data_IF_486136412140
#
_entry.id   IF_486136412140
#
_cell.length_a   1.000
_cell.length_b   1.000
_cell.length_c   1.000
_cell.angle_alpha   90.00
_cell.angle_beta   90.00
_cell.angle_gamma   90.00
#
_symmetry.space_group_name_H-M   'P 1'
#
loop_
_entity.id
_entity.type
_entity.pdbx_description
1 polymer ?
#
# COMPACT_ATOMS: atom_id res chain seq x y z
N UNK A 1 47.56 -10.94 35.94
CA UNK A 1 46.38 -12.01 34.99
C UNK A 1 45.47 -11.11 35.44
N UNK A 2 44.50 -11.22 36.32
CA UNK A 2 43.73 -10.78 36.78
C UNK A 2 43.03 -9.47 35.27
N UNK A 3 43.95 -8.50 35.95
CA UNK A 3 43.12 -6.80 35.33
C UNK A 3 42.95 -6.88 33.93
N UNK A 4 44.12 -7.83 33.16
CA UNK A 4 43.96 -7.85 31.58
C UNK A 4 42.85 -8.84 31.15
N UNK A 5 42.43 -9.96 31.94
CA UNK A 5 41.14 -10.72 31.21
C UNK A 5 39.74 -9.79 31.31
N UNK A 6 39.80 -8.84 32.70
CA UNK A 6 38.53 -8.21 32.93
C UNK A 6 38.91 -7.01 31.86
N UNK A 7 39.60 -6.25 31.13
CA UNK A 7 39.60 -5.60 30.44
C UNK A 7 38.87 -5.96 28.75
N UNK A 8 39.27 -7.27 28.55
CA UNK A 8 39.31 -8.03 27.25
C UNK A 8 38.21 -8.25 27.37
N UNK A 9 37.37 -8.44 28.65
CA UNK A 9 35.70 -9.12 28.17
C UNK A 9 35.24 -7.73 28.62
N UNK A 10 35.54 -6.34 28.74
CA UNK A 10 34.57 -5.34 28.86
C UNK A 10 34.54 -4.97 27.42
N UNK A 11 35.50 -4.94 26.72
CA UNK A 11 36.17 -4.44 25.63
C UNK A 11 34.92 -5.35 24.32
N UNK A 12 35.03 -6.75 24.33
CA UNK A 12 34.49 -7.58 23.84
C UNK A 12 32.99 -7.45 23.95
N UNK A 13 32.36 -7.12 25.45
CA UNK A 13 31.02 -7.04 25.84
C UNK A 13 30.53 -5.60 25.27
N UNK A 14 30.93 -4.51 24.88
CA UNK A 14 31.25 -3.19 24.47
C UNK A 14 31.18 -2.84 22.82
N UNK A 15 31.71 -4.04 22.37
CA UNK A 15 31.80 -3.95 20.62
C UNK A 15 30.48 -4.92 20.45
N UNK A 16 29.78 -5.77 21.44
CA UNK A 16 28.77 -6.53 21.21
C UNK A 16 27.64 -5.59 20.89
N UNK A 17 27.30 -4.71 21.68
CA UNK A 17 26.40 -3.29 22.09
C UNK A 17 25.94 -2.72 21.03
N UNK A 18 27.44 -2.34 19.85
CA UNK A 18 27.60 -1.22 19.37
C UNK A 18 27.17 -1.86 17.56
N UNK A 19 27.33 -3.21 17.46
CA UNK A 19 26.78 -4.15 16.21
C UNK A 19 25.93 -4.17 15.41
N UNK A 20 24.71 -3.58 16.17
CA UNK A 20 23.37 -3.71 15.86
C UNK A 20 22.98 -2.05 15.57
N UNK A 21 23.95 -1.05 15.04
CA UNK A 21 23.12 -0.12 14.46
C UNK A 21 22.91 -0.28 12.94
N UNK A 22 21.61 -0.27 12.61
CA UNK A 22 21.34 -0.47 11.37
C UNK A 22 21.66 1.48 10.53
N UNK A 23 22.54 0.91 9.66
CA UNK A 23 22.49 2.21 9.09
C UNK A 23 21.56 2.89 8.30
N UNK A 24 21.28 4.04 8.81
CA UNK A 24 20.33 4.69 7.90
C UNK A 24 20.65 5.20 6.57
N UNK A 25 20.43 3.98 5.49
CA UNK A 25 20.73 4.67 4.37
C UNK A 25 19.75 5.81 3.93
N UNK A 26 20.44 6.95 3.68
CA UNK A 26 20.20 7.97 3.66
C UNK A 26 20.23 8.12 1.81
N UNK A 27 18.84 7.92 0.98
CA UNK A 27 18.56 7.96 -0.19
C UNK A 27 19.14 9.03 -0.80
N UNK A 28 20.26 9.03 -1.40
CA UNK A 28 20.76 10.18 -2.26
C UNK A 28 20.02 9.71 -3.31
N UNK A 29 18.82 10.58 -3.97
CA UNK A 29 18.45 11.45 -5.19
C UNK A 29 19.73 11.49 -6.30
N UNK A 30 19.50 10.58 -6.84
CA UNK A 30 20.77 10.89 -8.19
C UNK A 30 21.98 9.58 -7.87
N UNK A 31 22.34 8.98 -8.93
CA UNK A 31 23.10 7.96 -8.69
C UNK A 31 24.86 9.01 -8.56
N UNK A 32 25.31 9.15 -7.42
CA UNK A 32 27.18 9.82 -7.68
C UNK A 32 27.79 9.12 -8.44
N UNK A 33 28.36 10.54 -9.55
CA UNK A 33 28.72 10.61 -10.72
C UNK A 33 29.99 9.85 -10.42
N UNK A 34 30.46 9.44 -9.15
CA UNK A 34 31.44 8.71 -8.85
C UNK A 34 31.38 7.41 -8.39
N UNK A 35 30.74 6.08 -8.85
CA UNK A 35 30.76 4.70 -8.73
C UNK A 35 31.75 4.16 -9.34
N UNK A 36 32.97 4.35 -8.61
CA UNK A 36 34.34 3.73 -8.96
C UNK A 36 33.72 1.66 -9.48
N UNK A 37 34.39 1.47 -10.28
CA UNK A 37 34.21 0.30 -11.06
C UNK A 37 33.59 -0.56 -9.69
N UNK A 38 32.50 -1.63 -9.68
CA UNK A 38 32.27 -1.74 -9.12
C UNK A 38 32.79 -3.12 -8.12
N UNK A 39 33.59 -2.89 -7.50
CA UNK A 39 34.50 -3.73 -6.11
C UNK A 39 33.53 -4.33 -5.36
N UNK A 40 33.79 -5.49 -4.80
CA UNK A 40 32.55 -6.61 -4.03
C UNK A 40 33.47 -7.77 -3.84
N UNK A 41 34.03 -7.52 -2.19
CA UNK A 41 34.31 -9.24 -1.91
C UNK A 41 33.57 -9.90 -1.12
N UNK A 42 32.95 -10.90 -1.08
CA UNK A 42 31.86 -11.75 0.64
C UNK A 42 32.64 -12.13 1.46
N UNK A 43 33.64 -11.48 1.58
CA UNK A 43 34.22 -11.42 2.67
C UNK A 43 33.61 -13.22 3.57
N UNK A 44 33.39 -13.49 4.38
CA UNK A 44 32.51 -14.72 4.63
C UNK A 44 31.51 -15.32 4.26
N UNK A 45 30.72 -14.59 3.74
CA UNK A 45 29.46 -14.79 3.06
C UNK A 45 29.22 -16.03 1.18
N UNK A 46 28.78 -16.66 1.33
CA UNK A 46 28.70 -17.59 0.46
C UNK A 46 27.25 -17.21 -0.75
N UNK A 47 27.27 -16.36 -1.30
CA UNK A 47 26.47 -16.06 -2.50
C UNK A 47 26.32 -17.26 -3.74
N UNK A 48 27.33 -18.69 -3.53
CA UNK A 48 27.53 -19.59 -5.39
C UNK A 48 26.03 -19.45 -5.74
N UNK A 49 24.66 -20.23 -4.40
CA UNK A 49 23.52 -19.71 -4.46
C UNK A 49 22.82 -19.05 -3.88
N UNK A 50 22.63 -17.86 -4.69
CA UNK A 50 21.56 -16.82 -3.85
C UNK A 50 19.92 -16.93 -4.38
N UNK A 51 18.66 -17.09 -2.91
CA UNK A 51 18.05 -17.38 -3.54
C UNK A 51 17.11 -16.16 -2.55
N UNK A 52 15.93 -15.77 -3.17
CA UNK A 52 14.98 -14.58 -2.79
C UNK A 52 13.90 -14.92 -2.91
N UNK A 53 12.66 -14.83 -1.53
CA UNK A 53 11.32 -14.60 -1.20
C UNK A 53 10.57 -13.20 -0.97
N UNK A 54 9.91 -12.98 -1.36
CA UNK A 54 9.12 -11.80 -0.93
C UNK A 54 7.15 -11.58 -2.15
N UNK A 55 7.39 -10.26 -1.35
CA UNK A 55 6.27 -9.67 -2.00
C UNK A 55 6.43 -9.10 -3.19
N UNK A 56 5.56 -8.13 -3.74
CA UNK A 56 5.56 -7.66 -5.11
C UNK A 56 7.07 -7.24 -5.68
N UNK A 57 8.18 -6.29 -4.74
CA UNK A 57 9.15 -5.62 -5.38
C UNK A 57 9.83 -6.63 -5.12
N UNK A 58 10.36 -7.60 -4.65
CA UNK A 58 10.84 -8.77 -4.77
C UNK A 58 10.96 -9.81 -6.29
N UNK A 59 9.40 -10.23 -6.62
CA UNK A 59 8.84 -10.55 -7.92
C UNK A 59 9.34 -10.22 -9.20
N UNK A 60 9.33 -8.48 -8.71
CA UNK A 60 9.04 -7.62 -10.29
C UNK A 60 7.10 -7.09 -10.50
N UNK A 61 6.54 -7.59 -9.66
CA UNK A 61 5.31 -7.62 -10.02
C UNK A 61 4.74 -5.52 -10.16
N UNK A 62 3.82 -5.50 -11.11
CA UNK A 62 3.87 -4.03 -11.53
C UNK A 62 2.42 -4.44 -12.47
N UNK A 63 1.61 -3.35 -12.44
CA UNK A 63 0.62 -2.78 -13.46
C UNK A 63 -0.67 -4.33 -13.14
N UNK A 64 -0.33 -4.63 -12.00
CA UNK A 64 -1.69 -5.41 -11.72
C UNK A 64 -0.98 -6.59 -11.99
N UNK A 65 0.47 -7.28 -12.50
CA UNK A 65 0.65 -8.50 -12.96
C UNK A 65 2.25 -8.77 -12.84
N UNK A 66 2.87 -10.14 -12.89
CA UNK A 66 3.80 -10.42 -13.74
C UNK A 66 4.06 -9.82 -15.24
N UNK A 67 5.16 -9.38 -15.95
CA UNK A 67 4.70 -9.30 -17.23
C UNK A 67 6.82 -9.47 -17.27
N UNK A 68 7.13 -10.16 -18.36
CA UNK A 68 8.15 -10.45 -19.16
C UNK A 68 9.36 -9.62 -19.27
N UNK A 69 8.94 -8.77 -19.90
CA UNK A 69 9.09 -7.68 -20.06
C UNK A 69 8.71 -6.09 -19.67
N UNK A 70 8.27 -6.79 -18.46
CA UNK A 70 7.88 -5.69 -17.63
C UNK A 70 8.86 -5.36 -16.31
N UNK A 71 8.46 -5.24 -14.88
CA UNK A 71 8.82 -5.09 -14.00
C UNK A 71 9.86 -6.27 -13.41
N UNK A 72 9.28 -8.13 -13.70
CA UNK A 72 9.91 -8.81 -13.62
C UNK A 72 11.33 -9.25 -13.62
N UNK A 73 11.77 -8.74 -15.12
CA UNK A 73 13.54 -8.78 -15.40
C UNK A 73 14.31 -7.38 -14.46
N UNK A 74 13.23 -6.83 -13.92
CA UNK A 74 14.09 -5.58 -12.98
C UNK A 74 13.94 -5.45 -11.04
N UNK A 75 13.07 -7.13 -10.80
CA UNK A 75 13.01 -7.49 -9.65
C UNK A 75 14.35 -6.93 -8.85
N UNK A 76 14.09 -6.80 -7.73
CA UNK A 76 14.99 -6.41 -6.40
C UNK A 76 15.48 -7.50 -6.44
N UNK A 77 15.09 -9.26 -6.29
CA UNK A 77 15.91 -10.11 -6.16
C UNK A 77 17.29 -10.24 -7.40
N UNK A 78 16.68 -9.65 -8.20
CA UNK A 78 18.09 -9.62 -9.87
C UNK A 78 18.77 -8.65 -9.49
N UNK A 79 18.41 -7.86 -9.36
CA UNK A 79 18.92 -6.45 -8.94
C UNK A 79 20.11 -6.55 -8.17
N UNK A 80 19.66 -7.29 -6.83
CA UNK A 80 20.60 -7.68 -5.77
C UNK A 80 21.53 -8.86 -6.10
N UNK A 81 21.19 -9.95 -7.08
CA UNK A 81 21.82 -11.11 -7.86
C UNK A 81 23.09 -10.69 -8.54
N UNK A 82 22.98 -9.28 -9.10
CA UNK A 82 23.59 -8.79 -10.75
C UNK A 82 24.63 -8.24 -9.93
N UNK A 83 24.40 -7.99 -8.63
CA UNK A 83 25.68 -7.07 -7.43
C UNK A 83 26.02 -8.26 -6.75
N UNK A 84 25.42 -9.11 -6.20
CA UNK A 84 26.30 -10.39 -5.51
C UNK A 84 27.32 -10.97 -6.47
N UNK A 85 27.23 -11.70 -7.92
CA UNK A 85 27.58 -11.71 -8.78
C UNK A 85 29.38 -11.48 -9.09
N UNK A 86 30.09 -10.15 -8.54
CA UNK A 86 30.74 -9.29 -8.58
C UNK A 86 31.70 -10.04 -7.56
N UNK A 87 30.95 -10.33 -6.29
CA UNK A 87 31.10 -10.75 -4.84
C UNK A 87 31.36 -12.32 -5.15
N UNK A 88 31.66 -12.97 -6.47
CA UNK A 88 31.67 -14.26 -6.25
C UNK A 88 30.36 -14.88 -6.27
N UNK A 89 29.22 -14.32 -6.25
CA UNK A 89 27.84 -15.28 -6.64
C UNK A 89 27.42 -15.64 -8.19
N UNK A 90 27.06 -16.16 -8.27
CA UNK A 90 26.55 -17.05 -9.36
C UNK A 90 26.14 -15.84 -10.51
N UNK A 91 26.79 -16.19 -11.93
CA UNK A 91 26.42 -14.80 -12.61
C UNK A 91 25.25 -14.58 -13.18
N UNK A 92 24.39 -15.99 -13.22
CA UNK A 92 22.81 -16.35 -13.48
C UNK A 92 21.84 -16.29 -12.28
N UNK A 93 20.83 -15.70 -12.16
CA UNK A 93 19.69 -15.31 -10.95
C UNK A 93 18.58 -15.86 -12.19
N UNK A 94 17.73 -17.31 -11.89
CA UNK A 94 17.01 -17.89 -12.18
C UNK A 94 15.52 -17.79 -11.52
N UNK A 95 14.60 -16.79 -12.46
CA UNK A 95 13.40 -16.62 -12.13
C UNK A 95 12.36 -17.14 -13.01
N UNK A 96 11.60 -17.68 -12.48
CA UNK A 96 10.07 -18.33 -13.04
C UNK A 96 9.32 -17.16 -14.36
N UNK A 97 9.62 -17.17 -15.05
CA UNK A 97 9.43 -16.71 -16.21
C UNK A 97 7.89 -16.38 -16.37
N UNK A 98 6.82 -16.05 -16.69
CA UNK A 98 5.24 -15.96 -17.00
C UNK A 98 5.54 -16.35 -18.15
N UNK A 99 6.12 -15.89 -18.99
CA UNK A 99 6.08 -16.21 -20.83
C UNK A 99 5.00 -15.13 -21.15
N UNK A 100 4.55 -14.23 -20.27
CA UNK A 100 3.69 -13.07 -21.16
C UNK A 100 4.11 -11.35 -21.17
N UNK A 101 3.06 -10.83 -21.76
CA UNK A 101 3.61 -9.04 -22.56
C UNK A 101 2.57 -8.15 -21.66
N UNK A 102 1.55 -9.14 -21.11
CA UNK A 102 0.25 -8.57 -20.72
C UNK A 102 -0.02 -9.18 -19.19
N UNK A 103 0.71 -10.54 -18.78
CA UNK A 103 0.15 -10.72 -17.57
C UNK A 103 -1.03 -11.10 -17.35
N UNK A 104 -1.27 -11.34 -16.60
CA UNK A 104 -2.87 -11.89 -15.96
C UNK A 104 -3.22 -10.67 -14.68
N UNK A 105 -3.82 -9.80 -14.58
CA UNK A 105 -4.39 -9.44 -13.50
C UNK A 105 -6.02 -10.27 -12.79
N UNK A 106 -6.85 -10.63 -13.39
CA UNK A 106 -7.95 -11.39 -13.43
C UNK A 106 -8.99 -11.26 -14.27
N UNK A 107 -10.09 -12.23 -14.09
CA UNK A 107 -11.46 -11.91 -14.69
C UNK A 107 -11.62 -10.94 -14.94
N UNK A 108 -12.60 -10.71 -16.22
CA UNK A 108 -13.36 -9.38 -16.52
C UNK A 108 -14.62 -9.41 -15.97
N UNK A 109 -15.96 -8.47 -16.67
CA UNK A 109 -16.79 -8.31 -16.21
C UNK A 109 -17.87 -9.60 -16.12
N UNK A 110 -17.36 -10.64 -16.72
CA UNK A 110 -17.95 -11.90 -16.95
C UNK A 110 -17.76 -12.79 -15.48
N UNK A 111 -16.78 -12.48 -14.80
CA UNK A 111 -16.09 -13.60 -13.66
C UNK A 111 -15.60 -14.19 -14.08
N UNK A 112 -15.15 -15.28 -15.22
CA UNK A 112 -14.59 -16.69 -15.43
C UNK A 112 -13.81 -16.34 -15.79
N UNK A 113 -12.44 -16.61 -15.26
CA UNK A 113 -11.18 -16.82 -15.73
C UNK A 113 -10.66 -17.58 -16.91
N UNK A 114 -9.89 -17.45 -18.31
CA UNK A 114 -9.57 -17.78 -19.44
C UNK A 114 -10.28 -17.23 -20.43
N UNK A 115 -11.36 -16.01 -19.76
CA UNK A 115 -12.30 -15.80 -21.54
C UNK A 115 -11.59 -14.68 -22.05
N UNK A 116 -12.45 -14.28 -23.02
CA UNK A 116 -11.92 -12.83 -24.02
C UNK A 116 -11.72 -11.44 -23.07
N UNK A 117 -12.32 -11.55 -21.99
CA UNK A 117 -12.65 -10.31 -21.57
C UNK A 117 -12.04 -10.44 -20.32
N UNK A 118 -11.18 -11.31 -19.94
CA UNK A 118 -10.09 -11.49 -18.63
C UNK A 118 -8.79 -9.93 -19.02
N UNK A 119 -8.32 -9.68 -17.82
CA UNK A 119 -8.14 -8.38 -17.60
C UNK A 119 -6.42 -8.77 -17.43
N UNK A 120 -5.59 -8.04 -18.01
CA UNK A 120 -4.07 -7.78 -18.24
C UNK A 120 -3.34 -6.78 -17.06
N UNK A 121 -2.30 -6.19 -17.96
CA UNK A 121 -1.48 -4.78 -17.49
C UNK A 121 -2.53 -3.96 -17.31
N UNK A 122 -2.23 -2.73 -16.55
CA UNK A 122 -2.75 -1.46 -16.34
C UNK A 122 -1.71 -1.05 -16.74
N UNK A 123 -2.45 0.42 -17.23
CA UNK A 123 -1.77 1.54 -18.14
C UNK A 123 -1.69 2.99 -17.51
N UNK A 124 -1.27 4.10 -17.68
CA UNK A 124 -1.86 5.15 -17.95
C UNK A 124 -2.36 5.56 -19.63
N UNK A 125 -3.60 5.57 -19.60
CA UNK A 125 -3.86 6.05 -21.27
C UNK A 125 -4.49 7.35 -21.34
N UNK A 126 -4.11 7.77 -22.52
CA UNK A 126 -4.50 9.56 -22.95
C UNK A 126 -5.36 9.33 -24.00
N UNK A 127 -6.79 9.73 -23.94
CA UNK A 127 -7.65 9.61 -25.22
C UNK A 127 -6.89 11.01 -26.41
N UNK A 128 -6.80 10.15 -27.72
CA UNK A 128 -6.21 11.38 -28.77
C UNK A 128 -7.26 11.78 -28.57
N UNK A 129 -8.38 11.55 -28.67
CA UNK A 129 -9.39 12.72 -29.21
C UNK A 129 -10.03 13.33 -28.21
N UNK A 130 -10.17 13.43 -27.07
CA UNK A 130 -10.10 14.62 -26.18
C UNK A 130 -9.30 14.70 -25.16
N UNK A 131 -7.94 14.52 -24.99
CA UNK A 131 -6.56 14.54 -24.29
C UNK A 131 -7.13 13.99 -22.75
N UNK A 132 -8.28 13.59 -22.68
CA UNK A 132 -8.65 13.24 -21.62
C UNK A 132 -7.72 11.99 -21.05
N UNK A 133 -6.59 11.77 -19.60
CA UNK A 133 -5.90 11.02 -18.98
C UNK A 133 -7.10 9.72 -18.64
N UNK A 134 -6.72 8.76 -17.87
CA UNK A 134 -7.33 7.70 -17.62
C UNK A 134 -6.57 6.70 -17.53
N UNK A 135 -7.05 5.26 -16.84
CA UNK A 135 -6.73 4.03 -16.57
C UNK A 135 -7.19 3.05 -17.64
N UNK A 136 -6.37 2.73 -18.35
CA UNK A 136 -6.81 1.47 -19.34
C UNK A 136 -5.71 -0.09 -19.07
N UNK A 137 -6.66 -0.78 -19.72
CA UNK A 137 -5.90 -2.57 -19.35
C UNK A 137 -6.15 -3.39 -20.33
N UNK A 138 -4.56 -3.95 -20.56
CA UNK A 138 -4.91 -4.82 -21.91
C UNK A 138 -5.26 -6.08 -21.30
N UNK A 139 -5.68 -6.83 -22.60
CA UNK A 139 -6.29 -8.05 -22.87
C UNK A 139 -5.35 -9.02 -22.18
N UNK A 140 -6.18 -10.03 -21.00
CA UNK A 140 -5.64 -10.33 -20.00
C UNK A 140 -5.19 -11.90 -20.74
N UNK A 141 -3.91 -12.55 -20.62
CA UNK A 141 -3.00 -13.98 -20.76
C UNK A 141 -3.22 -14.80 -19.71
N UNK A 142 -4.26 -15.79 -19.55
CA UNK A 142 -4.65 -17.04 -18.37
C UNK A 142 -3.87 -17.59 -18.29
N UNK A 143 -2.94 -18.16 -19.58
CA UNK A 143 -2.07 -18.99 -19.33
C UNK A 143 -0.57 -18.42 -18.60
N UNK A 144 -0.75 -17.28 -18.65
CA UNK A 144 0.06 -16.58 -17.76
C UNK A 144 0.29 -17.14 -16.04
N UNK A 145 -0.77 -17.81 -15.74
CA UNK A 145 -0.87 -18.42 -14.17
C UNK A 145 -1.16 -19.67 -14.20
N UNK A 146 -1.88 -20.66 -15.26
CA UNK A 146 -2.53 -21.59 -15.62
C UNK A 146 -1.51 -22.24 -15.88
N UNK A 147 -0.31 -21.81 -16.94
CA UNK A 147 0.55 -22.51 -17.31
C UNK A 147 1.70 -23.49 -16.42
N UNK A 148 1.85 -24.52 -16.21
CA UNK A 148 2.89 -24.50 -15.22
C UNK A 148 4.55 -24.30 -15.92
N UNK A 149 5.53 -23.80 -15.14
CA UNK A 149 6.37 -23.54 -15.49
C UNK A 149 7.59 -24.68 -16.03
N UNK A 150 8.07 -24.37 -17.52
CA UNK A 150 8.81 -25.07 -18.21
C UNK A 150 10.38 -25.36 -18.27
N UNK A 151 10.95 -24.48 -17.49
CA UNK A 151 11.87 -24.22 -16.88
C UNK A 151 12.43 -25.59 -15.57
N UNK A 152 14.05 -25.21 -15.70
CA UNK A 152 14.53 -26.06 -14.33
C UNK A 152 14.18 -25.81 -13.29
N UNK A 153 13.10 -26.02 -12.43
CA UNK A 153 13.10 -25.91 -11.28
C UNK A 153 13.88 -25.95 -9.94
N UNK A 154 14.98 -26.57 -9.98
CA UNK A 154 16.13 -26.75 -9.17
C UNK A 154 16.83 -25.79 -9.20
N UNK A 155 16.84 -25.29 -10.67
CA UNK A 155 18.02 -23.91 -10.55
C UNK A 155 17.20 -22.70 -10.37
N UNK A 156 15.59 -22.88 -9.61
CA UNK A 156 15.11 -21.40 -9.33
C UNK A 156 15.45 -20.66 -8.22
N UNK A 157 15.81 -19.37 -8.56
CA UNK A 157 16.62 -18.68 -7.70
C UNK A 157 15.65 -17.86 -7.11
N UNK A 158 14.44 -17.14 -7.66
CA UNK A 158 13.48 -16.26 -7.27
C UNK A 158 12.05 -17.14 -6.64
N UNK A 159 11.86 -17.09 -5.26
CA UNK A 159 10.88 -17.43 -4.74
C UNK A 159 9.52 -16.72 -4.46
N UNK A 160 9.52 -15.21 -5.21
CA UNK A 160 8.55 -14.41 -4.95
C UNK A 160 7.50 -14.12 -5.70
N UNK A 161 6.55 -13.38 -5.14
CA UNK A 161 5.15 -13.50 -6.21
C UNK A 161 4.53 -12.46 -5.17
N UNK A 162 3.52 -11.42 -6.43
CA UNK A 162 2.75 -10.28 -5.88
C UNK A 162 1.45 -10.97 -5.18
N UNK A 163 0.93 -10.38 -4.69
CA UNK A 163 -0.37 -10.90 -3.97
C UNK A 163 -0.27 -11.36 -2.96
N UNK A 164 0.43 -11.74 -2.52
CA UNK A 164 0.71 -13.15 -1.20
C UNK A 164 1.19 -11.99 -0.05
N UNK A 165 0.17 -12.70 1.31
CA UNK A 165 0.07 -12.02 2.61
C UNK A 165 1.53 -13.48 3.18
N UNK A 166 2.10 -12.71 4.60
CA UNK A 166 3.21 -13.30 5.03
C UNK A 166 2.73 -14.75 5.61
N UNK A 167 1.71 -15.10 5.84
CA UNK A 167 1.12 -16.07 6.30
C UNK A 167 0.90 -17.11 5.05
N UNK A 168 0.41 -16.35 4.44
CA UNK A 168 0.11 -17.54 3.03
C UNK A 168 1.52 -18.33 2.53
N UNK A 169 2.64 -17.39 2.38
CA UNK A 169 4.14 -18.17 2.52
C UNK A 169 4.57 -18.92 3.15
N UNK A 170 3.89 -19.35 4.15
CA UNK A 170 3.75 -20.29 5.27
C UNK A 170 2.95 -21.86 5.05
N UNK A 171 1.97 -21.82 4.45
CA UNK A 171 1.35 -22.75 4.07
C UNK A 171 0.96 -23.51 2.69
N UNK A 172 0.73 -24.62 2.64
CA UNK A 172 1.20 -25.12 1.44
C UNK A 172 -0.02 -24.60 -0.27
N UNK A 173 0.24 -24.41 -0.95
CA UNK A 173 -0.35 -24.10 -1.75
C UNK A 173 -1.15 -25.56 -2.88
N UNK A 174 -1.95 -25.69 -1.86
CA UNK A 174 -2.52 -26.66 -2.21
C UNK A 174 -3.91 -26.42 -3.55
N UNK A 175 -4.05 -27.40 -4.35
CA UNK A 175 -5.30 -27.50 -5.00
C UNK A 175 -6.61 -27.70 -4.67
N UNK A 176 -7.78 -27.71 -4.96
CA UNK A 176 -8.05 -26.55 -6.71
C UNK A 176 -8.00 -25.74 -6.53
N UNK A 177 -7.49 -24.87 -5.44
CA UNK A 177 -8.33 -23.29 -4.95
C UNK A 177 -6.37 -22.76 -4.41
N UNK A 178 -5.10 -22.97 -5.53
CA UNK A 178 -4.06 -22.21 -4.67
C UNK A 178 -4.08 -20.87 -4.23
N UNK A 179 -3.31 -20.97 -3.37
CA UNK A 179 -3.07 -19.30 -2.16
C UNK A 179 -2.32 -18.56 -3.52
N UNK A 180 -1.50 -19.13 -4.36
CA UNK A 180 -1.24 -17.85 -5.17
C UNK A 180 -0.50 -18.62 -6.25
N UNK A 181 -1.36 -17.76 -7.94
CA UNK A 181 -1.58 -18.90 -8.78
C UNK A 181 0.00 -19.00 -9.82
N UNK A 182 0.49 -17.69 -9.34
CA UNK A 182 2.08 -17.54 -9.98
C UNK A 182 2.82 -18.38 -9.37
N UNK A 183 2.91 -18.74 -7.95
CA UNK A 183 3.50 -19.62 -7.29
C UNK A 183 3.31 -21.22 -7.78
N UNK A 184 2.01 -21.35 -8.01
CA UNK A 184 1.25 -22.76 -8.37
C UNK A 184 1.64 -23.61 -9.69
N UNK A 185 2.43 -22.47 -10.77
CA UNK A 185 3.20 -22.61 -11.82
C UNK A 185 4.64 -23.36 -11.74
N UNK A 186 5.23 -23.02 -10.52
CA UNK A 186 6.61 -23.57 -10.03
C UNK A 186 6.43 -23.99 -9.28
N UNK A 187 5.73 -24.42 -8.35
CA UNK A 187 5.43 -25.36 -7.32
C UNK A 187 6.10 -26.92 -7.20
N UNK A 188 6.85 -27.21 -6.45
CA UNK A 188 7.46 -28.66 -7.51
C UNK A 188 6.71 -29.84 -6.59
N UNK A 189 5.90 -29.38 -5.65
CA UNK A 189 4.72 -30.09 -4.51
C UNK A 189 4.02 -30.52 -4.83
N UNK A 190 3.27 -29.96 -5.86
CA UNK A 190 1.89 -29.85 -6.37
C UNK A 190 0.82 -29.38 -5.38
N UNK A 191 0.90 -28.93 -4.81
CA UNK A 191 0.46 -27.89 -3.53
C UNK A 191 0.50 -28.31 -2.49
N UNK A 192 1.08 -29.57 -1.98
CA UNK A 192 1.88 -30.36 -0.70
C UNK A 192 2.90 -29.35 -0.04
N UNK A 193 3.40 -28.47 -0.55
CA UNK A 193 4.53 -27.55 0.19
C UNK A 193 4.33 -25.92 0.29
N UNK A 194 4.65 -24.85 0.93
CA UNK A 194 4.92 -23.90 1.06
C UNK A 194 5.96 -23.49 0.15
N UNK A 195 5.48 -21.90 -0.63
CA UNK A 195 6.74 -21.43 -1.54
C UNK A 195 7.93 -21.12 -0.07
N UNK A 196 8.18 -20.72 0.80
CA UNK A 196 8.93 -20.87 1.92
C UNK A 196 9.62 -22.24 2.04
N UNK A 197 9.24 -23.27 2.63
CA UNK A 197 9.52 -24.76 2.50
C UNK A 197 10.16 -24.98 1.19
N UNK A 198 9.79 -24.80 0.01
CA UNK A 198 10.22 -25.04 -1.53
C UNK A 198 11.37 -24.46 -1.52
N UNK A 199 11.47 -23.06 -1.15
CA UNK A 199 12.73 -22.30 -0.95
C UNK A 199 13.95 -23.03 -0.68
N UNK A 200 13.54 -23.19 1.12
CA UNK A 200 14.29 -23.63 1.90
C UNK A 200 15.09 -24.98 1.61
N UNK A 201 14.25 -25.94 0.77
CA UNK A 201 14.48 -27.37 0.00
C UNK A 201 15.82 -27.20 -1.20
N UNK A 202 15.21 -25.80 -1.68
CA UNK A 202 16.08 -25.54 -3.15
C UNK A 202 18.01 -25.56 -2.75
N UNK A 203 18.40 -25.58 -1.46
CA UNK A 203 20.08 -25.47 -1.04
C UNK A 203 20.55 -24.33 -1.27
N UNK A 204 19.88 -23.42 -1.09
CA UNK A 204 20.70 -22.28 -1.44
C UNK A 204 21.76 -21.94 -0.11
N UNK A 205 22.88 -21.03 -0.77
CA UNK A 205 23.79 -20.99 0.32
C UNK A 205 23.92 -19.47 0.96
N UNK A 206 22.87 -18.63 0.37
CA UNK A 206 22.65 -16.90 1.04
C UNK A 206 20.92 -17.11 0.55
N UNK A 207 20.60 -16.14 1.59
CA UNK A 207 18.91 -16.06 1.24
C UNK A 207 18.69 -14.05 1.63
N UNK A 208 17.61 -13.45 0.89
CA UNK A 208 17.05 -12.70 0.92
C UNK A 208 15.51 -12.75 1.46
N UNK A 209 15.40 -12.31 2.08
CA UNK A 209 13.42 -12.64 2.78
C UNK A 209 13.33 -10.88 3.04
N UNK A 210 12.15 -10.82 1.98
CA UNK A 210 11.43 -9.24 1.97
C UNK A 210 10.06 -9.74 2.16
N UNK A 211 9.17 -9.67 3.52
CA UNK A 211 8.06 -10.53 3.56
C UNK A 211 7.39 -9.46 4.26
N UNK A 212 5.74 -9.90 4.00
CA UNK A 212 5.16 -8.72 5.24
C UNK A 212 4.50 -7.68 4.58
N UNK A 213 5.21 -6.69 3.63
CA UNK A 213 4.77 -5.55 2.69
C UNK A 213 3.30 -5.49 2.37
N UNK A 214 3.06 -6.74 1.75
CA UNK A 214 1.35 -6.93 1.35
C UNK A 214 0.68 -7.14 2.18
N UNK A 215 0.67 -7.46 3.33
CA UNK A 215 -0.40 -7.66 4.02
C UNK A 215 -0.65 -6.01 4.87
N UNK A 216 0.24 -5.38 5.23
CA UNK A 216 -0.13 -3.71 4.96
C UNK A 216 -0.85 -3.41 3.84
N UNK A 217 -0.16 -3.13 2.56
CA UNK A 217 -1.05 -2.85 1.96
C UNK A 217 -2.68 -3.41 1.67
N UNK A 218 -2.56 -4.74 1.56
CA UNK A 218 -3.93 -5.35 1.50
C UNK A 218 -4.79 -4.69 2.53
N UNK A 219 -4.40 -4.79 3.60
CA UNK A 219 -5.76 -4.31 4.73
C UNK A 219 -5.83 -2.41 4.67
N UNK A 220 -4.80 -2.01 4.29
CA UNK A 220 -4.72 -0.36 4.58
C UNK A 220 -5.74 0.06 2.76
N UNK A 221 -4.89 -0.81 1.90
CA UNK A 221 -5.37 -0.27 0.41
C UNK A 221 -6.50 -0.85 -0.50
N UNK A 222 -7.16 -2.31 0.21
CA UNK A 222 -7.66 -2.88 -0.54
C UNK A 222 -9.26 -3.51 0.02
N UNK A 223 -8.38 -3.75 1.85
CA UNK A 223 -9.35 -3.77 2.94
C UNK A 223 -10.87 -3.06 3.61
N UNK A 224 -10.27 -1.56 3.24
CA UNK A 224 -11.23 -0.46 3.92
C UNK A 224 -11.31 -0.45 5.31
N UNK A 225 -10.35 -1.71 6.01
CA UNK A 225 -10.41 -1.76 7.12
C UNK A 225 -11.18 -3.04 7.52
N UNK A 226 -12.36 -3.69 6.70
CA UNK A 226 -12.70 -5.25 6.86
C UNK A 226 -11.62 -6.28 7.08
N UNK A 227 -11.22 -6.18 8.71
CA UNK A 227 -10.75 -7.41 9.86
C UNK A 227 -11.52 -9.01 9.04
N UNK A 228 -12.19 -8.68 8.79
CA UNK A 228 -12.65 -10.54 8.34
C UNK A 228 -11.62 -11.01 6.99
N UNK A 229 -11.60 -9.88 6.20
CA UNK A 229 -10.80 -10.30 4.74
C UNK A 229 -9.26 -10.39 5.26
N UNK A 230 -8.72 -8.79 5.61
CA UNK A 230 -7.73 -8.62 5.82
C UNK A 230 -7.38 -8.42 7.36
N UNK A 231 -7.05 -8.76 7.78
CA UNK A 231 -6.61 -8.74 9.57
C UNK A 231 -5.94 -7.18 9.96
N UNK A 232 -6.06 -6.72 10.74
CA UNK A 232 -5.00 -5.64 10.88
C UNK A 232 -3.24 -6.21 11.06
N UNK A 233 -2.61 -5.72 10.22
CA UNK A 233 -1.27 -6.44 9.96
C UNK A 233 -0.68 -6.00 11.49
N UNK A 234 -0.70 -6.33 12.49
CA UNK A 234 0.24 -5.97 13.84
C UNK A 234 1.38 -6.78 14.11
N UNK A 235 2.39 -5.80 14.51
CA UNK A 235 3.50 -6.60 15.03
C UNK A 235 3.51 -7.70 15.92
N UNK A 236 2.42 -7.66 16.94
CA UNK A 236 2.29 -8.35 18.22
C UNK A 236 1.50 -9.40 18.05
N UNK A 237 0.32 -9.51 16.71
CA UNK A 237 -0.39 -10.39 17.01
C UNK A 237 -0.70 -11.02 15.45
N UNK A 238 -0.16 -10.63 14.17
CA UNK A 238 -0.26 -11.35 12.57
C UNK A 238 0.79 -11.54 12.08
N UNK A 239 1.58 -9.74 11.96
CA UNK A 239 2.98 -10.25 11.29
C UNK A 239 3.88 -10.65 11.49
N UNK A 240 4.32 -9.99 13.29
CA UNK A 240 5.33 -10.49 14.17
C UNK A 240 5.65 -12.23 13.92
N UNK A 241 4.68 -12.66 14.69
CA UNK A 241 4.50 -14.05 15.17
C UNK A 241 4.51 -14.63 13.59
N UNK A 242 4.32 -14.79 12.56
CA UNK A 242 5.02 -14.90 11.34
C UNK A 242 6.03 -15.17 10.79
N UNK A 243 6.45 -13.50 10.99
CA UNK A 243 7.68 -13.40 10.44
C UNK A 243 8.74 -14.49 11.15
N UNK A 244 8.49 -14.70 12.43
CA UNK A 244 9.40 -14.76 13.08
C UNK A 244 9.17 -16.08 13.01
N UNK A 245 8.43 -17.03 12.92
CA UNK A 245 7.93 -18.33 11.86
C UNK A 245 8.93 -18.28 10.59
N UNK A 246 8.63 -17.69 10.16
CA UNK A 246 9.54 -17.74 8.84
C UNK A 246 10.81 -17.90 8.92
N UNK A 247 11.68 -16.81 9.55
CA UNK A 247 12.87 -16.32 9.63
C UNK A 247 13.59 -18.20 10.15
N UNK A 248 12.69 -18.36 11.63
CA UNK A 248 13.19 -19.96 12.36
C UNK A 248 12.99 -20.72 11.12
N UNK A 249 12.22 -20.95 10.30
CA UNK A 249 12.24 -22.05 9.12
C UNK A 249 13.50 -22.30 8.54
N UNK A 250 14.10 -20.79 8.21
CA UNK A 250 14.84 -20.77 7.46
C UNK A 250 15.81 -21.12 7.80
N UNK A 251 16.51 -20.95 9.47
CA UNK A 251 17.47 -21.14 10.24
C UNK A 251 17.52 -22.63 10.53
N UNK A 252 16.56 -23.43 10.53
CA UNK A 252 16.52 -24.71 11.10
C UNK A 252 16.45 -25.22 9.66
N UNK A 253 15.97 -24.95 8.91
CA UNK A 253 15.89 -25.57 7.53
C UNK A 253 17.51 -25.82 6.92
N UNK A 254 18.13 -24.38 7.23
CA UNK A 254 19.87 -25.11 6.82
C UNK A 254 20.38 -23.95 7.51
N UNK A 255 21.05 -24.83 8.89
CA UNK A 255 21.82 -24.15 10.00
C UNK A 255 23.51 -23.01 9.26
N UNK A 256 23.35 -23.53 7.76
CA UNK A 256 24.78 -22.71 7.70
C UNK A 256 24.60 -22.00 6.89
N UNK A 257 23.36 -21.69 6.49
CA UNK A 257 23.60 -20.03 5.06
C UNK A 257 23.25 -18.90 5.80
N UNK A 258 23.65 -17.68 5.31
CA UNK A 258 23.12 -16.75 5.71
C UNK A 258 22.18 -15.78 5.24
N UNK A 259 22.32 -14.74 5.68
CA UNK A 259 20.79 -14.01 4.73
C UNK A 259 20.66 -12.51 4.85
N UNK A 260 19.56 -12.32 4.81
CA UNK A 260 19.17 -10.43 4.94
C UNK A 260 17.81 -10.47 5.05
N UNK A 261 17.20 -9.98 5.47
CA UNK A 261 15.72 -9.73 6.12
C UNK A 261 15.44 -8.34 5.74
N UNK A 262 14.64 -7.79 5.29
CA UNK A 262 13.83 -6.85 4.78
C UNK A 262 13.24 -6.41 5.47
N UNK A 263 13.05 -4.88 6.59
CA UNK A 263 11.61 -4.30 7.21
C UNK A 263 10.66 -3.85 5.90
N UNK A 264 9.29 -4.07 6.63
CA UNK A 264 8.27 -3.60 6.01
C UNK A 264 8.39 -1.78 5.56
N UNK A 265 8.49 -1.54 4.37
CA UNK A 265 8.98 -0.10 3.92
C UNK A 265 7.82 0.83 4.16
N UNK A 266 8.16 2.28 4.66
CA UNK A 266 7.04 2.89 5.02
C UNK A 266 5.71 2.70 4.12
N UNK A 267 4.89 2.66 4.02
CA UNK A 267 3.92 2.20 3.00
C UNK A 267 2.84 3.62 2.75
N UNK A 268 3.07 4.45 3.80
CA UNK A 268 2.85 5.91 3.58
C UNK A 268 3.46 6.44 2.54
N UNK A 269 4.76 6.47 2.70
CA UNK A 269 5.72 6.77 1.14
C UNK A 269 5.29 6.38 0.01
N UNK A 270 4.49 5.26 0.00
CA UNK A 270 3.89 4.92 -1.88
C UNK A 270 3.02 5.74 -2.44
N UNK A 271 3.27 5.81 -3.63
CA UNK A 271 2.35 7.07 -4.67
C UNK A 271 1.13 6.61 -4.44
N UNK A 272 0.51 5.74 -3.98
CA UNK A 272 -0.63 5.29 -3.82
C UNK A 272 -1.47 5.77 -2.22
N UNK A 273 -0.76 6.36 -1.53
CA UNK A 273 -0.70 7.81 -0.44
C UNK A 273 -0.36 9.11 -0.30
N UNK A 274 0.30 9.01 -1.47
CA UNK A 274 0.87 10.28 -1.82
C UNK A 274 0.17 11.52 -3.22
N UNK A 275 -0.30 11.00 -3.88
CA UNK A 275 -0.34 11.13 -5.12
C UNK A 275 -1.49 12.48 -4.85
N UNK A 276 -2.54 12.46 -4.34
CA UNK A 276 -3.66 13.56 -4.15
C UNK A 276 -3.39 14.12 -2.92
N UNK A 277 -3.11 15.28 -3.06
CA UNK A 277 -3.09 16.40 -2.28
C UNK A 277 -4.43 16.63 -1.85
N UNK A 278 -5.48 16.12 -0.46
CA UNK A 278 -6.42 17.07 -0.02
C UNK A 278 -6.85 18.39 -0.07
N UNK A 279 -5.62 19.16 0.58
CA UNK A 279 -5.36 20.63 0.61
C UNK A 279 -6.03 21.20 -0.55
N UNK A 280 -5.36 20.60 -1.91
CA UNK A 280 -5.52 21.41 -2.92
C UNK A 280 -6.09 19.97 -4.40
N UNK A 281 -7.47 19.84 -4.04
CA UNK A 281 -7.97 18.61 -4.80
C UNK A 281 -9.46 19.40 -5.66
N UNK A 282 -9.76 20.20 -5.61
CA UNK A 282 -10.80 20.97 -5.50
C UNK A 282 -11.06 22.11 -6.58
N UNK A 283 -10.90 21.82 -8.45
CA UNK A 283 -10.78 22.85 -8.76
C UNK A 283 -11.88 23.44 -9.10
N UNK A 284 -12.43 24.91 -8.88
CA UNK A 284 -13.53 25.85 -9.12
C UNK A 284 -13.27 26.88 -10.23
N UNK A 285 -14.27 26.70 -11.48
CA UNK A 285 -13.72 28.19 -11.68
C UNK A 285 -14.69 29.15 -11.70
N UNK A 286 -14.24 30.94 -11.41
CA UNK A 286 -14.74 31.70 -10.93
C UNK A 286 -15.66 32.17 -12.36
N UNK A 287 -15.78 31.38 -13.32
CA UNK A 287 -16.60 32.18 -14.56
C UNK A 287 -18.25 30.84 -14.74
N UNK A 288 -17.60 29.32 -15.28
CA UNK A 288 -17.95 28.58 -15.66
C UNK A 288 -18.65 28.16 -14.09
N UNK A 289 -17.97 28.05 -12.74
CA UNK A 289 -18.61 27.60 -11.50
C UNK A 289 -19.25 28.31 -10.92
N UNK A 290 -19.83 30.00 -11.13
CA UNK A 290 -19.79 30.96 -10.37
C UNK A 290 -21.47 30.54 -9.69
N UNK A 291 -22.61 29.65 -10.15
CA UNK A 291 -23.74 28.90 -9.35
C UNK A 291 -23.41 27.98 -8.88
N UNK A 292 -22.19 27.10 -8.71
CA UNK A 292 -21.99 26.21 -7.48
C UNK A 292 -21.14 26.64 -6.23
N UNK A 293 -20.14 28.23 -6.80
CA UNK A 293 -19.61 28.84 -6.14
C UNK A 293 -20.78 29.76 -4.84
N UNK A 294 -21.67 30.23 -5.32
CA UNK A 294 -22.45 30.87 -5.00
C UNK A 294 -23.36 29.92 -4.01
N UNK A 295 -23.82 28.34 -3.84
CA UNK A 295 -24.60 27.76 -3.41
C UNK A 295 -23.56 26.93 -1.66
N UNK A 296 -22.26 26.60 -3.05
CA UNK A 296 -21.62 26.57 -1.56
C UNK A 296 -20.79 27.52 -0.08
N UNK A 297 -21.09 28.64 -0.98
CA UNK A 297 -21.33 29.98 0.23
C UNK A 297 -22.30 30.09 1.22
N UNK A 298 -23.94 29.94 0.74
CA UNK A 298 -24.94 29.55 1.16
C UNK A 298 -24.58 28.63 2.19
N UNK A 299 -24.27 27.09 1.68
CA UNK A 299 -23.98 26.52 2.88
C UNK A 299 -22.74 26.71 3.70
N UNK A 300 -21.73 27.48 3.43
CA UNK A 300 -20.55 27.63 4.22
C UNK A 300 -21.37 28.70 5.37
N UNK A 301 -21.77 29.72 4.58
CA UNK A 301 -22.45 30.68 5.84
C UNK A 301 -23.77 30.17 6.87
N UNK A 302 -24.78 29.37 6.42
CA UNK A 302 -25.34 28.68 7.53
C UNK A 302 -24.24 28.22 8.72
N UNK A 303 -23.87 27.14 7.58
CA UNK A 303 -23.16 25.98 8.98
C UNK A 303 -22.24 26.60 9.72
N UNK A 304 -21.20 27.77 8.89
CA UNK A 304 -20.03 28.09 9.99
C UNK A 304 -20.88 29.01 11.27
N UNK A 305 -22.04 29.73 10.92
CA UNK A 305 -22.96 30.27 11.68
C UNK A 305 -23.39 29.45 13.32
N UNK A 306 -23.98 28.16 12.85
CA UNK A 306 -24.21 27.20 13.35
C UNK A 306 -23.11 26.63 14.31
N UNK A 307 -21.99 26.52 13.90
CA UNK A 307 -20.70 26.56 14.78
C UNK A 307 -20.44 27.48 15.72
N UNK A 308 -20.36 28.83 15.16
CA UNK A 308 -19.51 30.24 16.12
C UNK A 308 -21.14 29.88 17.13
N UNK A 309 -22.40 29.32 17.33
CA UNK A 309 -23.16 29.93 18.40
C UNK A 309 -22.73 28.39 19.39
N UNK A 310 -22.79 27.18 18.66
CA UNK A 310 -22.27 26.23 19.90
C UNK A 310 -20.53 26.53 20.14
N UNK A 311 -19.74 26.64 19.42
CA UNK A 311 -18.95 27.97 20.54
C UNK A 311 -18.99 28.75 21.39
N UNK A 312 -20.20 29.43 20.95
CA UNK A 312 -20.50 30.51 22.36
C UNK A 312 -21.52 30.12 23.34
N UNK A 313 -21.89 28.79 23.31
CA UNK A 313 -22.60 28.01 24.19
C UNK A 313 -22.16 27.08 25.26
N UNK A 314 -20.17 27.05 24.23
CA UNK A 314 -19.41 26.40 24.92
C UNK A 314 -19.50 24.99 25.03
N UNK A 315 -20.45 24.27 23.73
CA UNK A 315 -20.95 23.29 23.58
C UNK A 315 -19.53 22.44 22.98
N UNK A 316 -18.88 22.99 21.74
CA UNK A 316 -17.70 22.50 21.18
C UNK A 316 -16.93 23.76 21.91
N UNK A 317 -15.30 23.30 21.41
CA UNK A 317 -14.05 24.42 21.50
C UNK A 317 -14.12 25.35 20.70
N UNK A 318 -13.38 26.37 21.15
CA UNK A 318 -13.15 27.44 20.00
C UNK A 318 -12.15 27.49 19.02
N UNK A 319 -11.33 26.25 19.29
CA UNK A 319 -10.41 25.49 18.45
C UNK A 319 -11.20 24.24 17.58
N UNK A 320 -12.02 23.75 18.17
CA UNK A 320 -12.65 22.56 17.36
C UNK A 320 -13.89 23.19 16.53
N UNK A 321 -14.64 24.60 16.73
CA UNK A 321 -15.04 25.12 16.45
C UNK A 321 -14.39 26.63 14.64
N UNK A 322 -13.41 26.72 14.76
CA UNK A 322 -12.03 26.64 14.04
C UNK A 322 -12.05 26.05 12.68
N UNK A 323 -11.42 25.25 13.48
CA UNK A 323 -10.96 23.44 12.49
C UNK A 323 -12.54 23.42 11.56
N UNK A 324 -13.75 23.11 11.68
CA UNK A 324 -14.97 23.40 11.66
C UNK A 324 -15.17 23.79 10.26
N UNK A 325 -14.90 25.72 10.21
CA UNK A 325 -14.85 26.58 9.30
C UNK A 325 -14.87 25.88 7.54
N UNK A 326 -15.91 25.92 6.84
CA UNK A 326 -16.62 25.72 5.71
C UNK A 326 -15.87 26.92 4.73
N UNK A 327 -15.06 26.82 3.51
CA UNK A 327 -14.79 27.67 3.21
C UNK A 327 -14.74 27.33 1.47
N UNK A 328 -15.18 28.07 0.67
CA UNK A 328 -14.74 27.78 -1.11
C UNK A 328 -14.72 28.85 -1.73
N UNK A 329 -13.76 28.99 -2.56
CA UNK A 329 -13.49 30.24 -3.67
C UNK A 329 -13.21 29.81 -4.90
N UNK A 330 -12.64 30.62 -6.06
CA UNK A 330 -12.34 30.01 -7.24
C UNK A 330 -11.01 29.80 -7.05
N UNK A 331 -10.60 28.75 -8.06
CA UNK A 331 -9.09 28.45 -7.80
C UNK A 331 -9.16 26.89 -7.24
N UNK A 332 -8.13 26.47 -6.80
CA UNK A 332 -8.58 24.69 -6.14
C UNK A 332 -8.22 25.23 -4.69
N UNK A 333 -9.37 24.31 -4.15
CA UNK A 333 -9.42 24.45 -3.03
C UNK A 333 -9.48 22.94 -2.14
N UNK A 334 -9.92 22.83 -0.80
CA UNK A 334 -9.46 21.32 0.28
C UNK A 334 -10.34 21.05 -0.16
N UNK A 335 -10.20 19.53 0.40
CA UNK A 335 -11.57 18.23 0.02
C UNK A 335 -12.18 18.79 1.15
N UNK A 336 -13.52 18.66 1.35
CA UNK A 336 -14.15 18.47 2.67
C UNK A 336 -14.49 16.69 2.94
N UNK A 337 -14.43 16.66 3.96
CA UNK A 337 -13.55 15.43 4.82
C UNK A 337 -15.11 14.83 6.26
N UNK A 338 -14.75 13.69 6.35
CA UNK A 338 -15.46 13.35 7.67
C UNK A 338 -14.05 13.01 8.28
N UNK A 339 -14.74 13.84 9.70
CA UNK A 339 -13.23 13.22 10.92
C UNK A 339 -14.30 13.00 12.06
N UNK A 340 -13.77 11.64 12.31
CA UNK A 340 -14.29 11.15 13.34
C UNK A 340 -13.91 11.86 14.82
N UNK A 341 -13.05 12.26 15.34
CA UNK A 341 -12.05 12.64 16.44
C UNK A 341 -13.29 14.11 16.61
N UNK A 342 -14.32 14.69 16.06
CA UNK A 342 -14.71 15.99 16.15
C UNK A 342 -16.00 15.15 17.15
N UNK A 343 -16.76 16.43 18.02
CA UNK A 343 -17.69 16.12 18.51
C UNK A 343 -18.47 15.87 17.28
N UNK A 344 -20.01 14.63 17.78
CA UNK A 344 -20.95 14.68 16.93
C UNK A 344 -22.06 15.97 17.47
N UNK A 345 -22.21 16.63 16.60
CA UNK A 345 -23.17 18.11 16.32
C UNK A 345 -24.19 17.42 15.90
N UNK A 346 -25.14 16.31 15.83
CA UNK A 346 -25.95 15.85 15.47
C UNK A 346 -27.18 15.72 16.76
N UNK A 347 -26.74 15.81 17.67
CA UNK A 347 -27.72 15.91 18.95
C UNK A 347 -28.22 17.30 19.38
N UNK A 348 -27.46 17.98 19.16
CA UNK A 348 -27.34 19.53 19.24
C UNK A 348 -28.18 20.37 18.39
N UNK A 349 -28.18 20.03 17.27
CA UNK A 349 -29.46 20.52 15.93
C UNK A 349 -30.45 19.67 16.00
N UNK A 350 -30.69 18.37 16.96
CA UNK A 350 -31.87 18.19 17.04
C UNK A 350 -32.95 19.17 18.28
N UNK A 351 -32.09 19.30 19.42
CA UNK A 351 -32.27 20.32 20.24
C UNK A 351 -32.64 21.58 19.20
N UNK A 352 -31.91 22.07 18.52
CA UNK A 352 -32.60 23.23 17.19
C UNK A 352 -33.94 22.97 16.98
N UNK A 353 -34.05 21.77 16.72
CA UNK A 353 -35.46 21.59 16.08
C UNK A 353 -36.60 21.11 17.30
N UNK A 354 -36.26 21.39 18.22
CA UNK A 354 -37.57 21.03 19.83
C UNK A 354 -37.59 22.46 20.05
N UNK A 355 -36.11 23.23 19.62
CA UNK A 355 -36.62 24.72 20.07
C UNK A 355 -37.34 25.41 18.47
N UNK A 356 -37.73 25.42 17.69
CA UNK A 356 -38.38 25.52 16.66
C UNK A 356 -37.17 26.76 16.13
N UNK A 357 -36.16 26.62 15.87
CA UNK A 357 -34.83 27.50 15.43
C UNK A 357 -34.30 27.01 13.91
N UNK A 358 -34.56 25.60 13.81
CA UNK A 358 -34.72 25.16 12.37
C UNK A 358 -35.74 24.27 12.43
N UNK A 359 -35.92 23.65 11.23
CA UNK A 359 -37.11 22.42 10.99
C UNK A 359 -36.20 21.11 10.31
N UNK A 360 -37.46 20.28 10.61
CA UNK A 360 -36.83 18.85 10.40
C UNK A 360 -36.28 18.51 9.00
N UNK A 361 -36.30 19.30 7.69
CA UNK A 361 -35.73 19.67 6.75
C UNK A 361 -34.70 20.36 6.61
N UNK A 362 -34.52 20.60 7.35
CA UNK A 362 -32.72 21.71 7.27
C UNK A 362 -32.18 20.75 8.19
N UNK A 363 -32.60 20.09 9.48
CA UNK A 363 -31.96 19.28 10.63
C UNK A 363 -31.24 17.88 9.01
N UNK A 364 -32.21 17.30 8.37
CA UNK A 364 -31.80 16.55 7.52
C UNK A 364 -30.24 16.73 6.59
N UNK A 365 -30.38 18.21 5.90
CA UNK A 365 -29.09 18.53 5.18
C UNK A 365 -28.02 19.14 5.80
N UNK A 366 -28.04 19.06 7.13
CA UNK A 366 -27.22 19.44 8.13
C UNK A 366 -26.26 18.01 9.00
N UNK A 367 -27.20 16.72 8.51
CA UNK A 367 -26.52 15.02 8.98
C UNK A 367 -25.26 14.76 8.05
N UNK A 368 -24.85 15.29 7.22
CA UNK A 368 -23.58 14.96 6.48
C UNK A 368 -22.54 15.23 7.33
N UNK A 369 -22.92 16.62 8.09
CA UNK A 369 -22.23 17.65 8.40
C UNK A 369 -21.96 17.81 9.84
N UNK A 370 -22.28 16.44 10.41
CA UNK A 370 -22.06 16.25 11.65
C UNK A 370 -20.78 16.56 12.60
N UNK A 371 -19.96 15.60 11.77
CA UNK A 371 -18.53 15.92 12.46
C UNK A 371 -17.63 16.40 10.68
N UNK A 372 -17.77 17.49 10.14
CA UNK A 372 -17.65 17.96 8.91
C UNK A 372 -16.04 18.65 8.72
N UNK A 373 -15.38 18.84 8.48
CA UNK A 373 -14.23 20.03 8.18
C UNK A 373 -13.60 19.89 6.87
N UNK A 374 -12.94 20.77 6.36
CA UNK A 374 -11.81 20.87 5.46
C UNK A 374 -10.67 20.11 5.76
N UNK A 375 -10.15 19.95 4.52
CA UNK A 375 -8.73 18.65 4.75
C UNK A 375 -7.54 20.03 5.15
N UNK A 376 -6.00 19.47 5.88
CA UNK A 376 -5.82 20.42 6.30
C UNK A 376 -4.39 19.41 6.11
N UNK A 377 -3.17 20.66 5.85
CA UNK A 377 -1.61 19.95 5.67
C UNK A 377 -1.19 18.89 6.06
N UNK A 378 -0.54 17.34 5.74
CA UNK A 378 -0.21 16.49 6.99
C UNK A 378 -1.12 14.94 6.65
N UNK A 379 -2.24 15.38 6.53
CA UNK A 379 -3.15 14.42 6.25
C UNK A 379 -3.19 13.94 3.96
N UNK A 380 -4.07 12.49 4.87
CA UNK A 380 -3.70 11.90 3.27
C UNK A 380 -5.05 11.69 2.46
N UNK A 381 -5.14 11.61 1.50
CA UNK A 381 -6.06 10.79 0.65
C UNK A 381 -5.90 10.02 -0.32
N UNK A 382 -5.46 8.78 0.26
CA UNK A 382 -5.45 7.33 -1.08
C UNK A 382 -5.84 7.76 -2.05
N UNK A 383 -5.05 6.99 -3.40
CA UNK A 383 -5.25 6.91 -4.67
C UNK A 383 -6.87 6.08 -4.87
N UNK A 384 -7.40 5.41 -3.98
CA UNK A 384 -8.52 5.20 -4.50
C UNK A 384 -9.73 6.25 -3.94
N UNK A 385 -9.36 7.48 -3.21
CA UNK A 385 -10.59 8.57 -3.36
C UNK A 385 -10.51 9.14 -4.52
N UNK A 386 -9.70 8.96 -5.71
CA UNK A 386 -9.80 9.86 -7.36
C UNK A 386 -11.19 8.77 -7.73
N UNK A 387 -11.61 7.02 -7.32
CA UNK A 387 -12.44 7.26 -7.45
C UNK A 387 -13.75 7.42 -7.49
N UNK A 388 -14.44 8.27 -6.31
CA UNK A 388 -15.39 8.88 -5.76
C UNK A 388 -15.48 10.61 -5.42
N UNK A 389 -14.08 11.08 -5.70
CA UNK A 389 -14.50 12.64 -5.56
C UNK A 389 -14.84 13.36 -6.83
N UNK A 390 -15.58 14.23 -6.73
CA UNK A 390 -16.40 14.55 -7.82
C UNK A 390 -17.05 14.01 -8.30
N UNK A 391 -17.66 12.50 -7.73
CA UNK A 391 -18.86 12.07 -8.16
C UNK A 391 -19.86 12.54 -6.93
N UNK A 392 -21.60 12.27 -7.74
CA UNK A 392 -22.70 12.38 -7.09
C UNK A 392 -22.45 11.20 -5.92
N UNK A 393 -23.02 11.60 -4.81
CA UNK A 393 -23.05 10.55 -3.42
C UNK A 393 -23.75 9.47 -4.04
N UNK A 394 -25.03 9.90 -4.34
CA UNK A 394 -26.01 8.81 -5.18
C UNK A 394 -25.84 9.04 -7.22
N UNK A 395 -25.30 7.80 -7.38
CA UNK A 395 -25.64 8.03 -8.57
C UNK A 395 -26.74 8.77 -9.55
N UNK A 396 -26.37 9.51 -10.61
CA UNK A 396 -27.14 10.35 -10.98
C UNK A 396 -28.29 11.42 -10.05
N UNK A 397 -27.59 11.49 -9.04
CA UNK A 397 -28.94 12.44 -7.64
C UNK A 397 -27.89 13.92 -7.70
N UNK A 398 -27.88 14.83 -8.25
CA UNK A 398 -26.70 16.23 -7.29
C UNK A 398 -26.96 16.41 -6.62
N UNK A 399 -28.68 15.95 -5.77
CA UNK A 399 -29.47 16.75 -4.80
C UNK A 399 -28.84 16.22 -3.60
N UNK A 400 -27.89 14.90 -3.30
CA UNK A 400 -27.83 14.38 -2.57
C UNK A 400 -26.29 15.02 -2.43
N UNK A 401 -25.77 15.50 -3.15
CA UNK A 401 -24.34 16.27 -2.57
C UNK A 401 -23.11 15.51 -3.25
N UNK A 402 -21.79 16.01 -3.43
CA UNK A 402 -20.67 15.73 -4.17
C UNK A 402 -19.79 15.32 -3.84
N UNK A 403 -19.28 14.07 -3.39
CA UNK A 403 -18.36 13.72 -2.61
C UNK A 403 -16.87 14.57 -2.28
N UNK A 404 -16.21 14.90 -1.78
CA UNK A 404 -15.23 15.72 -1.45
C UNK A 404 -15.29 17.33 -1.52
N UNK A 405 -16.86 17.90 -2.00
CA UNK A 405 -16.84 19.22 -2.37
C UNK A 405 -18.01 19.71 -1.21
N UNK A 406 -19.31 18.88 -1.71
CA UNK A 406 -20.73 19.36 -1.14
C UNK A 406 -21.01 18.31 0.18
N UNK A 407 -20.10 16.78 -0.27
CA UNK A 407 -20.55 15.92 0.64
C UNK A 407 -19.08 15.65 1.20
N UNK A 408 -19.42 15.72 2.56
CA UNK A 408 -17.52 15.43 3.13
C UNK A 408 -17.10 13.50 2.72
N UNK A 409 -16.15 13.32 2.58
CA UNK A 409 -15.58 12.16 1.87
C UNK A 409 -15.78 11.17 3.42
N UNK A 410 -16.02 9.94 2.99
CA UNK A 410 -16.22 9.13 4.25
C UNK A 410 -14.51 8.45 4.47
N UNK A 411 -14.49 8.26 6.16
CA UNK A 411 -13.65 8.11 6.45
C UNK A 411 -12.38 6.91 5.68
N UNK A 412 -12.78 6.02 4.72
CA UNK A 412 -12.39 4.82 4.18
C UNK A 412 -11.55 5.24 2.87
N UNK A 413 -12.36 6.81 2.54
CA UNK A 413 -11.31 7.34 1.51
C UNK A 413 -10.56 8.47 1.89
N UNK A 414 -9.99 8.72 3.01
CA UNK A 414 -9.37 9.44 3.77
C UNK A 414 -8.74 9.18 5.20
N UNK A 415 -7.68 9.80 5.34
CA UNK A 415 -7.04 9.44 6.91
C UNK A 415 -6.50 11.06 7.10
N UNK A 416 -6.81 11.62 8.53
CA UNK A 416 -7.24 12.54 8.91
C UNK A 416 -5.57 12.42 9.99
N UNK A 417 -4.72 13.25 10.45
CA UNK A 417 -3.74 13.51 11.17
C UNK A 417 -3.19 13.06 12.36
N UNK A 418 -4.43 12.69 13.11
CA UNK A 418 -4.64 11.53 14.07
C UNK A 418 -4.26 9.96 13.63
N UNK A 419 -4.68 9.86 12.94
CA UNK A 419 -4.54 8.26 12.16
C UNK A 419 -3.54 8.24 11.41
N UNK A 420 -2.82 9.24 10.63
CA UNK A 420 -1.41 8.90 10.55
C UNK A 420 -0.45 9.01 11.62
N UNK A 421 -0.55 9.84 12.54
CA UNK A 421 0.47 10.04 13.60
C UNK A 421 0.78 8.60 14.88
N UNK A 422 -0.29 7.85 14.24
CA UNK A 422 -0.52 6.34 14.84
C UNK A 422 0.18 5.57 14.28
N UNK A 423 0.34 5.69 12.97
CA UNK A 423 1.18 4.43 11.91
C UNK A 423 2.65 5.04 11.99
#
# INVERSE_FOLDING_TARGET
>A
MIKFKSIFLTLVLTVSFFACEQEQTEFKALPAPDMSSSSGESGSADFTKFVSIGGAYTAGFGDGGLLHSGLQPYSVGRMIAVQLAKAGGSSTFVQPDINSENGYFGAGDDGIAGTSDDEGRWFLSVSRSTGAQGISRAPGDFASVGTPYQGDMTAIQNFAVGKQTLGQFLVPNAAPYPVNPYFARFDASSGTVSSLAQMIGSGGTFFMAWLGAYDFLAHYARGGGDENVFPEPTAATVVGPQFEQAVQAMVAGNPTWKGVVGTVPDVLASPFFQLIDPTASIPLDATDDAATLGQLAQLAGAYNQTVDGFAAQSLITSTEAAMRKLSWSAGVNALLVFDADLTDLGPYWDGMVLANQITAAQRAMLEPYKQARMAKDGEIAPLLASTVIGNNVVEGDPTMGVWGVSAPLPDVYFLTGSEVDLS
#
